data_IF_511876114016
#
_entry.id   IF_511876114016
#
_cell.length_a   1.000
_cell.length_b   1.000
_cell.length_c   1.000
_cell.angle_alpha   90.00
_cell.angle_beta   90.00
_cell.angle_gamma   90.00
#
_symmetry.space_group_name_H-M   'P 1'
#
loop_
_entity.id
_entity.type
_entity.pdbx_description
1 polymer ?
#
# COMPACT_ATOMS: atom_id res chain seq x y z
N UNK A 1 -3.08 -11.79 11.21
CA UNK A 1 -3.14 -10.34 11.57
C UNK A 1 -1.94 -10.04 12.05
N UNK A 2 -1.86 -8.61 10.78
CA UNK A 2 -0.30 -7.99 11.51
C UNK A 2 -0.79 -7.00 13.11
N UNK A 3 -0.33 -6.79 13.47
CA UNK A 3 -0.45 -5.46 14.43
C UNK A 3 0.05 -4.02 13.36
N UNK A 4 -0.75 -3.13 13.67
CA UNK A 4 -0.10 -1.83 13.16
C UNK A 4 -0.10 -0.65 13.99
N UNK A 5 0.27 0.18 14.13
CA UNK A 5 0.97 1.32 15.02
C UNK A 5 0.08 2.97 14.49
N UNK A 6 -0.48 3.71 15.56
CA UNK A 6 -1.19 4.82 15.15
C UNK A 6 -0.03 5.82 14.90
N UNK A 7 0.05 6.61 14.38
CA UNK A 7 0.22 7.87 13.86
C UNK A 7 -0.31 8.93 14.18
N UNK A 8 0.77 10.07 14.36
CA UNK A 8 0.62 11.27 15.06
C UNK A 8 -0.49 12.08 15.15
N UNK A 9 -1.36 11.94 13.83
CA UNK A 9 -2.69 12.54 13.09
C UNK A 9 -3.86 11.44 12.94
N UNK A 10 -3.54 10.31 13.75
CA UNK A 10 -4.47 8.96 13.82
C UNK A 10 -4.55 8.51 12.24
N UNK A 11 -3.49 8.64 11.45
CA UNK A 11 -2.77 7.58 10.78
C UNK A 11 -2.74 6.05 10.85
N UNK A 12 -3.52 4.81 10.39
CA UNK A 12 -3.02 3.50 10.45
C UNK A 12 -2.00 3.24 9.75
N UNK A 13 -0.71 2.70 10.40
CA UNK A 13 0.64 2.27 9.95
C UNK A 13 0.54 0.80 9.94
N UNK A 14 1.10 -0.05 9.42
CA UNK A 14 1.35 -1.56 9.27
C UNK A 14 2.66 -1.57 8.14
N UNK A 15 3.42 -2.54 9.05
CA UNK A 15 4.16 -3.11 8.14
C UNK A 15 4.47 -4.19 7.42
N UNK A 16 5.09 -3.85 6.46
CA UNK A 16 4.80 -5.09 5.22
C UNK A 16 5.81 -5.35 4.41
N UNK A 17 6.08 -6.27 3.41
CA UNK A 17 7.02 -6.43 2.53
C UNK A 17 7.50 -6.06 1.60
N UNK A 18 7.73 -5.73 0.63
CA UNK A 18 7.85 -5.39 -1.00
C UNK A 18 8.65 -5.89 -1.16
N UNK A 19 8.37 -6.97 -2.51
CA UNK A 19 9.73 -8.18 -2.89
C UNK A 19 10.00 -7.63 -4.14
N UNK A 20 10.97 -7.60 -4.22
CA UNK A 20 11.72 -7.13 -5.60
C UNK A 20 11.77 -8.28 -6.58
N UNK A 21 11.81 -7.78 -8.08
CA UNK A 21 11.80 -8.48 -8.40
C UNK A 21 13.06 -9.84 -8.66
N UNK A 22 14.07 -9.82 -8.01
CA UNK A 22 15.13 -10.97 -7.73
C UNK A 22 14.83 -11.42 -6.38
N UNK A 23 13.69 -11.27 -5.51
CA UNK A 23 13.00 -11.59 -4.43
C UNK A 23 13.34 -11.64 -3.61
N UNK A 24 14.17 -10.24 -2.79
CA UNK A 24 14.71 -9.76 -1.84
C UNK A 24 13.20 -8.87 -1.35
N UNK A 25 13.26 -9.12 0.05
CA UNK A 25 12.18 -8.85 0.60
C UNK A 25 12.26 -7.44 1.54
N UNK A 26 11.95 -6.12 1.25
CA UNK A 26 12.15 -4.66 1.99
C UNK A 26 11.12 -4.09 2.90
N UNK A 27 11.05 -4.31 3.91
CA UNK A 27 10.58 -3.99 4.84
C UNK A 27 9.82 -2.29 4.45
N UNK A 28 8.49 -1.88 4.71
CA UNK A 28 8.10 -0.73 4.97
C UNK A 28 7.16 -0.50 5.59
N UNK A 29 7.19 0.91 6.23
CA UNK A 29 5.71 1.24 6.78
C UNK A 29 4.61 2.01 5.89
N UNK A 30 3.75 0.96 5.48
CA UNK A 30 2.74 1.28 4.65
C UNK A 30 1.28 2.51 5.51
N UNK A 31 0.65 3.04 5.06
CA UNK A 31 -0.36 4.08 5.59
C UNK A 31 -1.70 3.28 5.03
N UNK A 32 -2.76 3.05 5.67
CA UNK A 32 -4.14 2.47 4.94
C UNK A 32 -4.77 3.50 4.70
N UNK A 33 -4.93 3.84 3.57
CA UNK A 33 -5.87 5.33 3.10
C UNK A 33 -7.01 4.22 2.38
N UNK A 34 -8.26 4.64 3.47
CA UNK A 34 -9.47 3.82 2.58
C UNK A 34 -10.52 4.86 2.10
N UNK A 35 -9.87 6.20 1.84
CA UNK A 35 -10.43 7.06 0.36
C UNK A 35 -9.43 6.71 -0.77
N UNK A 36 -8.37 5.71 -0.74
CA UNK A 36 -8.17 4.77 -1.95
C UNK A 36 -8.62 3.61 -2.37
N UNK A 37 -8.95 3.29 -3.89
CA UNK A 37 -9.40 2.31 -4.08
C UNK A 37 -9.07 1.31 -4.74
N UNK A 38 -7.80 1.44 -4.28
CA UNK A 38 -6.26 0.15 -5.15
C UNK A 38 -6.09 -0.70 -4.10
N UNK A 39 -5.01 -1.57 -4.50
CA UNK A 39 -4.93 -2.27 -3.04
C UNK A 39 -3.09 -1.57 -3.06
N UNK A 40 -2.49 -0.66 -3.69
CA UNK A 40 -1.52 -0.19 -3.24
C UNK A 40 -1.02 1.24 -4.04
N UNK A 41 -0.79 2.23 -3.78
CA UNK A 41 0.10 3.22 -4.36
C UNK A 41 0.89 3.70 -3.38
N UNK A 42 2.67 3.72 -4.39
CA UNK A 42 4.01 4.23 -4.09
C UNK A 42 4.54 5.25 -4.65
N UNK A 43 5.14 6.20 -4.51
CA UNK A 43 6.03 7.34 -4.94
C UNK A 43 6.67 6.41 -5.87
N UNK A 44 6.75 7.33 -7.12
CA UNK A 44 8.09 6.82 -8.06
C UNK A 44 9.14 6.79 -8.07
N UNK A 45 9.86 7.59 -7.07
CA UNK A 45 11.18 6.98 -6.10
C UNK A 45 11.09 5.59 -5.83
N UNK A 46 10.12 5.71 -4.96
CA UNK A 46 10.28 4.34 -4.00
C UNK A 46 10.00 2.86 -4.74
N UNK A 47 9.76 3.00 -6.38
CA UNK A 47 9.62 1.97 -7.31
C UNK A 47 11.04 1.57 -8.07
N UNK A 48 11.97 2.57 -7.59
CA UNK A 48 13.63 2.31 -7.86
C UNK A 48 14.24 1.13 -7.67
N UNK A 49 14.27 0.13 -8.28
CA UNK A 49 15.34 -1.06 -7.46
C UNK A 49 14.19 -1.92 -6.83
N UNK A 50 12.74 -2.12 -7.66
CA UNK A 50 11.71 -2.97 -6.92
C UNK A 50 11.71 -4.29 -8.48
N UNK A 51 12.40 -3.11 -9.80
CA UNK A 51 12.46 -3.95 -11.00
C UNK A 51 10.82 -4.53 -11.13
N UNK A 52 9.85 -4.10 -10.67
CA UNK A 52 8.57 -4.50 -11.06
C UNK A 52 8.06 -4.62 -12.33
N UNK A 53 7.00 -5.49 -12.92
CA UNK A 53 6.55 -5.13 -14.43
C UNK A 53 6.13 -4.56 -14.48
N UNK A 54 5.88 -3.52 -15.73
CA UNK A 54 4.91 -2.44 -15.82
C UNK A 54 3.80 -3.18 -16.78
N UNK A 55 2.82 -2.23 -16.28
CA UNK A 55 1.32 -3.22 -16.94
C UNK A 55 0.70 -2.53 -17.72
N UNK A 56 1.19 -0.86 -17.40
CA UNK A 56 -0.10 0.15 -18.24
C UNK A 56 0.04 1.10 -17.40
N UNK A 57 -1.04 2.01 -17.27
CA UNK A 57 -1.45 3.33 -17.01
C UNK A 57 -3.08 3.93 -17.01
N UNK A 58 -3.49 4.42 -15.54
CA UNK A 58 -4.67 4.81 -15.30
C UNK A 58 -4.81 5.91 -15.24
N UNK A 59 -5.88 6.73 -15.45
CA UNK A 59 -6.32 8.24 -14.95
C UNK A 59 -6.80 7.55 -13.81
N UNK A 60 -6.63 8.29 -12.28
CA UNK A 60 -7.48 8.60 -10.85
C UNK A 60 -8.04 10.20 -10.84
N UNK A 61 -9.25 9.65 -10.50
CA UNK A 61 -9.73 11.29 -9.93
C UNK A 61 -9.79 11.16 -8.48
N UNK A 62 -8.47 12.36 -8.19
CA UNK A 62 -7.83 12.71 -6.79
C UNK A 62 -8.38 13.51 -6.36
N UNK A 63 -8.10 13.92 -4.94
CA UNK A 63 -8.22 15.42 -4.43
C UNK A 63 -8.26 16.64 -5.45
N UNK A 64 -6.72 16.46 -5.87
CA UNK A 64 -6.61 17.32 -6.94
C UNK A 64 -7.27 17.71 -8.25
N UNK A 65 -7.57 16.77 -8.39
CA UNK A 65 -8.66 16.46 -9.81
C UNK A 65 -7.81 15.25 -10.52
N UNK A 66 -8.23 15.17 -11.63
CA UNK A 66 -7.76 13.77 -12.54
C UNK A 66 -6.26 13.93 -12.80
N UNK A 67 -5.46 12.14 -12.37
CA UNK A 67 -3.87 12.47 -12.33
C UNK A 67 -3.72 10.76 -12.73
N UNK A 68 -2.84 11.12 -13.89
CA UNK A 68 -2.37 9.43 -14.45
C UNK A 68 -1.32 8.78 -13.14
N UNK A 69 -1.26 7.67 -13.80
CA UNK A 69 -0.56 6.97 -12.32
C UNK A 69 -0.44 5.98 -13.42
N UNK A 70 1.21 5.78 -13.64
CA UNK A 70 1.32 4.69 -14.05
C UNK A 70 1.35 2.97 -12.90
N UNK A 71 0.94 2.01 -13.61
CA UNK A 71 0.86 0.72 -13.00
C UNK A 71 1.47 -0.42 -13.14
N UNK A 72 1.56 -0.95 -11.90
CA UNK A 72 2.93 -1.94 -12.21
C UNK A 72 2.36 -3.21 -11.31
N UNK A 73 2.67 -4.63 -11.79
CA UNK A 73 2.72 -6.11 -11.14
C UNK A 73 3.26 -6.23 -10.15
N UNK A 74 3.27 -5.92 -8.54
CA UNK A 74 4.49 -5.99 -7.96
C UNK A 74 4.13 -6.79 -6.64
N UNK A 75 4.49 -7.35 -6.08
CA UNK A 75 5.03 -8.43 -5.54
C UNK A 75 4.83 -7.75 -3.63
N UNK A 76 3.86 -8.31 -2.62
CA UNK A 76 4.13 -7.93 -1.42
C UNK A 76 4.05 -9.08 -0.59
N UNK A 77 4.60 -8.92 0.64
CA UNK A 77 4.13 -10.15 1.86
C UNK A 77 3.17 -9.06 2.75
N UNK A 78 1.92 -9.97 3.07
CA UNK A 78 1.53 -9.26 4.51
C UNK A 78 0.55 -10.52 5.34
N UNK A 79 0.66 -10.19 6.42
CA UNK A 79 0.79 -11.53 6.91
C UNK A 79 1.13 -13.06 6.95
N UNK A 80 2.49 -12.78 6.75
CA UNK A 80 3.36 -13.94 6.26
C UNK A 80 2.54 -14.52 4.80
N UNK A 81 2.17 -13.62 4.38
CA UNK A 81 1.17 -14.51 2.99
C UNK A 81 1.52 -13.44 1.44
N UNK A 82 1.93 -13.76 0.72
CA UNK A 82 2.67 -13.76 -0.63
C UNK A 82 1.24 -13.06 -1.65
N UNK A 83 1.27 -11.72 -1.69
CA UNK A 83 0.11 -10.88 -3.16
C UNK A 83 1.11 -10.94 -4.00
N UNK A 84 0.07 -11.06 -5.45
CA UNK A 84 0.56 -10.18 -6.38
C UNK A 84 -0.14 -9.43 -6.84
N UNK A 85 -0.19 -7.89 -6.93
CA UNK A 85 -1.29 -7.18 -7.09
C UNK A 85 -1.17 -6.03 -8.01
N UNK A 86 -1.98 -5.35 -8.85
CA UNK A 86 -1.64 -3.72 -8.93
C UNK A 86 -1.32 -2.74 -8.03
N UNK A 87 -0.34 -2.09 -8.57
CA UNK A 87 0.60 -0.83 -7.95
C UNK A 87 0.38 0.00 -9.01
N UNK A 88 -0.25 1.15 -8.12
CA UNK A 88 -0.33 3.00 -8.39
C UNK A 88 0.84 3.73 -8.41
N UNK A 89 1.71 3.84 -9.63
CA UNK A 89 2.71 4.87 -9.38
C UNK A 89 2.67 6.36 -9.49
N UNK A 90 2.96 7.11 -8.64
CA UNK A 90 2.86 8.37 -8.65
C UNK A 90 3.92 9.28 -8.29
N UNK A 91 4.23 10.59 -8.85
CA UNK A 91 4.98 11.45 -8.16
C UNK A 91 4.33 12.45 -7.05
N UNK A 92 3.24 12.59 -6.48
CA UNK A 92 3.22 13.20 -5.45
C UNK A 92 2.58 12.01 -4.76
N UNK A 93 3.03 11.00 -4.42
CA UNK A 93 2.47 9.97 -3.30
C UNK A 93 3.26 10.32 -2.37
N UNK A 94 3.34 10.48 -0.56
CA UNK A 94 4.19 10.86 0.26
C UNK A 94 4.37 9.70 0.77
N UNK A 95 3.88 8.32 1.24
CA UNK A 95 4.01 7.41 2.36
C UNK A 95 3.28 6.40 1.34
N UNK A 96 4.03 5.05 1.44
CA UNK A 96 3.03 3.76 0.80
C UNK A 96 1.79 3.71 0.82
N UNK A 97 1.07 3.23 0.44
CA UNK A 97 -0.66 3.75 0.72
C UNK A 97 -0.83 2.35 0.32
N UNK A 98 -2.06 1.54 1.65
CA UNK A 98 -2.46 0.19 1.32
C UNK A 98 -4.06 0.60 1.52
N UNK A 99 -4.81 0.48 0.42
CA UNK A 99 -6.00 1.35 -0.33
C UNK A 99 -7.08 0.40 0.24
N UNK A 100 -8.11 0.55 0.00
CA UNK A 100 -9.44 -0.40 0.68
C UNK A 100 -10.32 -1.40 -0.30
N UNK A 101 -9.20 -2.22 -1.28
CA UNK A 101 -9.06 -3.34 -1.74
C UNK A 101 -8.94 -4.39 -0.90
N UNK A 102 -7.83 -4.02 -0.38
CA UNK A 102 -7.53 -5.04 0.90
C UNK A 102 -8.45 -5.33 2.03
N UNK A 103 -9.22 -4.32 2.31
CA UNK A 103 -10.38 -4.59 3.15
C UNK A 103 -11.44 -5.48 2.78
N UNK A 104 -11.78 -5.88 1.30
CA UNK A 104 -12.30 -6.89 0.84
C UNK A 104 -12.30 -8.33 1.21
N UNK A 105 -10.58 -8.60 1.49
CA UNK A 105 -9.93 -9.75 1.91
C UNK A 105 -9.59 -9.51 3.18
N UNK A 106 -9.34 -8.94 3.79
CA UNK A 106 -8.37 -9.11 5.62
C UNK A 106 -9.39 -8.12 6.16
N UNK A 107 -9.78 -8.78 7.47
CA UNK A 107 -10.39 -7.72 8.55
C UNK A 107 -9.56 -6.67 8.79
N UNK A 108 -10.48 -5.74 9.34
CA UNK A 108 -9.57 -4.70 9.93
C UNK A 108 -10.38 -4.29 10.84
N UNK A 109 -9.31 -4.35 12.56
CA UNK A 109 -10.13 -3.58 13.91
C UNK A 109 -9.44 -3.06 14.13
N UNK A 110 -10.41 -1.66 14.29
CA UNK A 110 -9.72 -0.50 14.91
C UNK A 110 -9.91 0.10 16.09
N UNK A 111 -9.64 0.29 17.50
CA UNK A 111 -9.63 0.89 18.49
C UNK A 111 -8.82 1.45 18.95
N UNK A 112 -8.82 3.27 19.08
CA UNK A 112 -7.68 4.16 19.61
C UNK A 112 -7.74 3.95 21.39
N UNK A 113 -9.12 4.08 21.79
CA UNK A 113 -9.29 3.90 23.21
C UNK A 113 -8.35 2.66 24.05
N UNK A 114 -8.29 1.48 23.34
CA UNK A 114 -8.08 0.27 23.81
C UNK A 114 -6.51 0.11 22.95
N UNK A 115 -6.37 1.30 21.71
CA UNK A 115 -4.82 0.75 21.94
C UNK A 115 -4.84 -0.40 20.72
N UNK A 116 -5.53 -0.66 20.06
CA UNK A 116 -6.00 -2.00 18.97
C UNK A 116 -5.84 -1.32 17.65
N UNK A 117 -4.91 -1.79 16.99
CA UNK A 117 -4.76 -1.66 15.87
C UNK A 117 -4.11 -3.13 14.60
N UNK A 118 -4.88 -3.90 13.80
CA UNK A 118 -4.72 -4.86 13.07
C UNK A 118 -5.50 -5.24 11.93
N UNK A 119 -4.91 -5.62 11.34
CA UNK A 119 -4.97 -6.48 9.76
C UNK A 119 -4.59 -7.61 9.56
N UNK A 120 -5.43 -8.09 8.74
CA UNK A 120 -5.67 -9.68 8.01
C UNK A 120 -6.38 -10.28 9.39
#
# INVERSE_FOLDING_TARGET
MIQGDFGDNGQLFFEIDLITSDGLDLPVDAMLDTGFTGFMAINKQDLEGLDWFYIGEESLRTAKGESRFDIYLGKVILNEQEYEINVYVGNEITEVLLGSEWLKILPLVVNYQAGILTLG
#
